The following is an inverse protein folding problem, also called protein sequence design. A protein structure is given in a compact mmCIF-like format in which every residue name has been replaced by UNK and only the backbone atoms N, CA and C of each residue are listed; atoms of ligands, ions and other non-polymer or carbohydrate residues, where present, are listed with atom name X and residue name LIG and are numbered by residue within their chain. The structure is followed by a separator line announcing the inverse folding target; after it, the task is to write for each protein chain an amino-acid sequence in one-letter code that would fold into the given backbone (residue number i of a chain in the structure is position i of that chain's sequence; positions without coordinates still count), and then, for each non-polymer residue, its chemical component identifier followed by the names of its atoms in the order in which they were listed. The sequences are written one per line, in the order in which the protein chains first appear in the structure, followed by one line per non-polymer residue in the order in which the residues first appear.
data_IF_244268067155
#
_entry.id   IF_244268067155
#
_cell.length_a   1.000
_cell.length_b   1.000
_cell.length_c   1.000
_cell.angle_alpha   90.00
_cell.angle_beta   90.00
_cell.angle_gamma   90.00
#
_symmetry.space_group_name_H-M   'P 1'
#
loop_
_entity.id
_entity.type
_entity.pdbx_description
1 polymer ?
#
# COMPACT_ATOMS: atom_id res chain seq x y z
N UNK A 1 -2.23 71.28 -22.10
CA UNK A 1 -1.38 70.60 -20.81
C UNK A 1 -2.06 68.85 -20.94
N UNK A 2 -1.92 67.85 -21.83
CA UNK A 2 -2.28 66.53 -21.51
C UNK A 2 -1.49 66.09 -20.11
N UNK A 3 -2.24 65.26 -19.04
CA UNK A 3 -1.50 64.49 -18.24
C UNK A 3 -2.27 63.18 -18.73
N UNK A 4 -1.16 62.30 -19.06
CA UNK A 4 -0.89 60.97 -19.01
C UNK A 4 -1.06 60.08 -18.11
N UNK A 5 -1.49 59.36 -17.44
CA UNK A 5 -1.98 58.54 -16.43
C UNK A 5 -1.62 57.31 -17.05
N UNK A 6 -0.66 56.40 -16.50
CA UNK A 6 0.45 55.35 -16.69
C UNK A 6 -0.35 54.29 -15.48
N UNK A 7 -1.47 53.31 -15.87
CA UNK A 7 -1.98 52.29 -15.61
C UNK A 7 -0.86 51.01 -15.17
N UNK A 8 -0.07 51.09 -14.26
CA UNK A 8 0.38 49.71 -14.55
C UNK A 8 -0.73 48.39 -13.78
N UNK A 9 -0.73 47.51 -14.83
CA UNK A 9 -0.96 46.30 -14.67
C UNK A 9 -0.25 45.20 -14.08
N UNK A 10 -0.68 45.01 -12.63
CA UNK A 10 -0.09 43.94 -12.00
C UNK A 10 -0.50 42.28 -12.55
N UNK A 11 0.23 41.82 -12.86
CA UNK A 11 0.10 40.43 -13.53
C UNK A 11 0.68 39.97 -12.63
N UNK A 12 -0.53 39.37 -11.53
CA UNK A 12 -0.57 38.26 -10.29
C UNK A 12 -0.49 36.96 -11.05
N UNK A 13 0.92 36.43 -11.15
CA UNK A 13 0.69 34.96 -11.56
C UNK A 13 -0.06 34.00 -10.22
N UNK A 14 -0.78 33.20 -10.56
CA UNK A 14 -1.11 32.28 -9.64
C UNK A 14 -0.52 30.70 -10.08
N UNK A 15 0.44 30.74 -9.50
CA UNK A 15 1.07 29.43 -8.97
C UNK A 15 -0.01 28.41 -8.99
N UNK A 16 -0.72 27.35 -9.83
CA UNK A 16 -1.33 26.28 -9.22
C UNK A 16 -0.26 25.53 -9.06
N UNK A 17 0.30 25.30 -7.90
CA UNK A 17 0.58 23.97 -7.41
C UNK A 17 -0.35 22.76 -8.07
N UNK A 18 0.11 22.30 -8.66
CA UNK A 18 -0.92 20.72 -8.98
C UNK A 18 0.10 19.76 -8.00
N UNK A 19 -0.85 19.49 -6.91
CA UNK A 19 -0.15 18.69 -6.14
C UNK A 19 -0.69 16.99 -6.60
N UNK A 20 0.64 16.68 -7.16
CA UNK A 20 0.85 14.92 -7.77
C UNK A 20 0.23 14.41 -6.47
N UNK A 21 -0.90 13.99 -7.13
CA UNK A 21 -1.76 12.56 -6.56
C UNK A 21 -0.66 11.70 -6.43
N UNK A 22 0.08 11.49 -5.28
CA UNK A 22 0.68 10.20 -4.91
C UNK A 22 -0.11 9.38 -4.98
N UNK A 23 0.47 8.38 -6.52
CA UNK A 23 -0.26 7.04 -6.80
C UNK A 23 -0.18 6.05 -5.79
N UNK A 24 -1.28 6.03 -5.34
CA UNK A 24 -1.59 4.40 -3.88
C UNK A 24 -0.35 3.25 -4.75
N UNK A 25 0.11 2.96 -4.14
CA UNK A 25 0.62 1.56 -4.42
C UNK A 25 0.46 0.10 -3.36
N UNK A 26 -0.69 0.45 -2.26
CA UNK A 26 -1.06 -0.85 -1.81
C UNK A 26 -2.33 -0.73 -2.02
N UNK A 27 -3.38 -1.19 -2.41
CA UNK A 27 -5.14 -1.98 -2.45
C UNK A 27 -5.28 -2.53 -1.43
N UNK A 28 -6.03 -1.87 -0.51
CA UNK A 28 -6.27 -3.07 0.10
C UNK A 28 -7.06 -4.22 0.01
N UNK A 29 -7.01 -5.53 0.22
CA UNK A 29 -7.29 -6.69 -0.07
C UNK A 29 -7.72 -7.29 -1.21
N UNK A 30 -6.68 -6.37 -2.20
CA UNK A 30 -6.36 -6.48 -3.46
C UNK A 30 -5.05 -7.00 -3.91
N UNK A 31 -4.02 -6.07 -3.92
CA UNK A 31 -2.65 -5.81 -4.18
C UNK A 31 -1.68 -4.71 -4.02
N UNK A 32 -0.66 -4.85 -4.24
CA UNK A 32 0.30 -3.70 -3.61
C UNK A 32 1.73 -3.84 -4.89
N UNK A 33 2.15 -2.71 -5.25
CA UNK A 33 3.41 -2.23 -6.14
C UNK A 33 3.23 -3.16 -7.62
N UNK A 34 1.96 -2.98 -8.06
CA UNK A 34 1.31 -3.44 -8.97
C UNK A 34 1.43 -4.97 -9.14
N UNK A 35 1.40 -5.70 -8.44
CA UNK A 35 0.90 -6.80 -8.19
C UNK A 35 -0.45 -6.84 -7.60
N UNK A 36 -1.30 -7.80 -7.85
CA UNK A 36 -2.65 -8.33 -7.37
C UNK A 36 -2.77 -9.87 -7.19
N UNK A 37 -3.23 -10.41 -6.53
CA UNK A 37 -3.39 -11.90 -5.84
C UNK A 37 -3.91 -12.56 -7.04
N UNK A 38 -3.85 -13.32 -7.42
CA UNK A 38 -4.51 -14.09 -8.57
C UNK A 38 -2.95 -14.14 -9.51
N UNK A 39 -2.45 -12.96 -9.89
CA UNK A 39 -1.46 -12.97 -10.81
C UNK A 39 -0.79 -14.20 -10.77
N UNK A 40 -0.12 -15.08 -12.37
CA UNK A 40 0.59 -15.61 -12.61
C UNK A 40 2.01 -15.44 -12.28
N UNK A 41 2.89 -16.38 -12.16
CA UNK A 41 4.50 -15.78 -11.61
C UNK A 41 5.00 -15.28 -13.29
N UNK A 42 4.02 -15.39 -14.51
CA UNK A 42 4.46 -14.55 -15.62
C UNK A 42 4.05 -12.61 -15.30
N UNK A 43 2.98 -12.90 -15.10
CA UNK A 43 1.84 -11.44 -14.79
C UNK A 43 2.91 -10.24 -13.68
N UNK A 44 3.28 -11.40 -12.52
CA UNK A 44 4.06 -11.02 -11.71
C UNK A 44 5.64 -10.43 -11.96
N UNK A 45 5.98 -11.46 -12.98
CA UNK A 45 7.45 -10.85 -13.97
C UNK A 45 7.25 -9.56 -14.55
N UNK A 46 6.23 -9.83 -15.25
CA UNK A 46 6.01 -8.34 -16.01
C UNK A 46 6.20 -6.54 -15.21
N UNK A 47 5.49 -7.49 -14.68
CA UNK A 47 5.31 -6.32 -13.83
C UNK A 47 6.32 -5.98 -13.10
N UNK A 48 7.33 -6.73 -12.26
CA UNK A 48 8.63 -6.66 -11.06
C UNK A 48 9.88 -6.57 -11.53
N UNK A 49 9.85 -7.65 -13.04
CA UNK A 49 11.30 -7.71 -13.23
C UNK A 49 11.43 -9.33 -12.84
N UNK A 50 12.99 -9.57 -12.83
CA UNK A 50 13.14 -10.96 -12.26
C UNK A 50 13.51 -10.26 -10.91
N UNK A 51 12.68 -11.77 -10.21
CA UNK A 51 13.10 -11.23 -8.65
C UNK A 51 14.66 -11.45 -8.26
N UNK A 52 15.04 -10.73 -6.94
CA UNK A 52 16.22 -10.58 -6.72
C UNK A 52 16.85 -11.89 -5.88
N UNK A 53 15.83 -12.51 -5.20
CA UNK A 53 15.46 -13.95 -4.55
C UNK A 53 14.40 -14.72 -4.67
N UNK A 54 14.95 -16.34 -4.77
CA UNK A 54 13.67 -17.22 -4.73
C UNK A 54 14.01 -18.08 -3.44
N UNK A 55 12.76 -18.31 -3.01
CA UNK A 55 12.93 -19.56 -1.92
C UNK A 55 11.17 -19.72 -0.89
N UNK A 56 11.15 -20.88 -0.69
CA UNK A 56 10.07 -21.38 0.56
C UNK A 56 8.35 -20.87 -0.34
N UNK A 57 8.43 -21.09 -1.88
CA UNK A 57 7.48 -20.48 -2.52
C UNK A 57 6.95 -19.03 -3.19
N UNK A 58 8.28 -18.04 -2.39
CA UNK A 58 8.22 -16.80 -2.51
C UNK A 58 8.96 -16.09 -3.29
N UNK A 59 8.96 -14.95 -4.06
CA UNK A 59 10.32 -14.38 -4.77
C UNK A 59 10.17 -12.85 -4.07
N UNK A 60 11.23 -12.57 -3.94
CA UNK A 60 11.64 -11.80 -3.23
C UNK A 60 12.36 -10.24 -4.63
N UNK A 61 11.74 -9.44 -4.22
CA UNK A 61 12.07 -7.93 -4.73
C UNK A 61 12.47 -6.75 -3.47
N UNK A 62 13.12 -5.69 -3.75
CA UNK A 62 13.69 -4.50 -3.05
C UNK A 62 12.43 -4.05 -2.40
N UNK A 63 11.19 -3.87 -2.96
CA UNK A 63 10.61 -3.26 -2.08
C UNK A 63 9.04 -4.34 -1.44
N UNK A 64 9.06 -5.25 -1.98
CA UNK A 64 7.99 -6.52 -1.48
C UNK A 64 8.32 -8.00 -1.59
N UNK A 65 7.43 -8.80 -1.20
CA UNK A 65 7.85 -10.25 -1.64
C UNK A 65 6.79 -10.65 -1.77
N UNK A 66 6.87 -11.92 -2.74
CA UNK A 66 5.09 -12.22 -3.49
C UNK A 66 5.49 -14.13 -2.95
N UNK A 67 4.14 -14.10 -2.29
CA UNK A 67 4.01 -15.67 -1.99
C UNK A 67 2.78 -16.28 -3.07
N UNK A 68 3.75 -17.34 -3.69
CA UNK A 68 2.71 -18.38 -4.51
C UNK A 68 1.97 -19.72 -4.25
N UNK A 69 0.74 -20.05 -3.95
CA UNK A 69 0.18 -21.40 -3.83
C UNK A 69 -0.43 -21.45 -5.46
N UNK A 70 0.16 -23.08 -6.33
CA UNK A 70 -0.83 -22.77 -7.47
C UNK A 70 -0.15 -22.43 -8.29
N UNK A 71 0.86 -21.79 -8.73
CA UNK A 71 1.58 -20.78 -9.74
C UNK A 71 0.85 -19.43 -9.70
N UNK A 72 0.16 -18.98 -8.78
CA UNK A 72 -0.73 -17.99 -8.66
C UNK A 72 -0.50 -17.20 -7.31
N UNK A 73 0.28 -15.72 -7.54
CA UNK A 73 0.13 -14.68 -6.06
C UNK A 73 -1.04 -14.77 -4.86
N UNK A 74 -0.60 -15.43 -4.08
CA UNK A 74 -1.76 -15.64 -2.96
C UNK A 74 -1.62 -14.74 -1.98
N UNK A 75 -0.07 -13.88 -1.84
CA UNK A 75 0.37 -12.94 -1.00
C UNK A 75 1.32 -12.00 -1.59
N UNK A 76 1.18 -10.87 -0.68
CA UNK A 76 2.31 -9.53 -1.40
C UNK A 76 2.31 -9.20 0.23
N UNK A 77 3.93 -9.18 0.81
CA UNK A 77 4.27 -8.19 2.21
C UNK A 77 5.03 -7.43 1.53
N UNK A 78 4.74 -6.44 2.59
CA UNK A 78 6.05 -5.12 2.64
C UNK A 78 6.30 -5.09 3.94
N UNK A 79 7.93 -4.46 4.31
CA UNK A 79 7.60 -3.76 5.36
C UNK A 79 8.49 -1.98 4.97
N UNK A 80 8.57 -1.84 3.58
CA UNK A 80 9.06 -0.83 3.14
C UNK A 80 7.88 0.59 3.17
N UNK A 81 8.49 1.41 3.47
CA UNK A 81 7.64 2.88 4.07
C UNK A 81 7.10 3.50 2.57
N UNK A 82 7.93 2.92 1.58
CA UNK A 82 7.31 3.72 0.09
C UNK A 82 6.02 3.39 0.00
N UNK A 83 5.65 2.26 0.06
CA UNK A 83 4.33 1.36 -0.11
C UNK A 83 3.28 2.43 0.81
N UNK A 84 2.27 2.97 0.11
CA UNK A 84 1.44 3.44 0.89
C UNK A 84 -0.41 3.42 0.17
N UNK A 85 -1.24 3.38 0.88
CA UNK A 85 -2.89 3.03 0.16
C UNK A 85 -3.23 4.61 0.03
N UNK A 86 -3.76 4.82 -0.83
CA UNK A 86 -4.37 6.19 -1.37
C UNK A 86 -4.85 7.08 -0.45
N UNK A 87 -4.83 6.85 1.13
CA UNK A 87 -5.15 7.74 2.23
C UNK A 87 -3.65 8.03 2.76
N UNK A 88 -2.43 7.33 2.62
CA UNK A 88 -1.40 7.72 2.88
C UNK A 88 -0.85 6.94 4.06
N UNK A 89 -1.74 5.75 4.02
CA UNK A 89 -1.33 5.00 4.90
C UNK A 89 -0.43 3.67 4.95
N UNK A 90 0.61 3.64 5.77
CA UNK A 90 1.88 2.78 5.58
C UNK A 90 2.01 1.94 7.00
N UNK A 91 3.88 1.17 6.08
CA UNK A 91 4.80 1.11 7.45
C UNK A 91 5.13 2.35 8.42
N UNK A 92 5.34 2.42 9.63
CA UNK A 92 5.41 3.49 10.29
C UNK A 92 4.24 3.57 10.76
N UNK A 93 2.66 3.99 9.96
CA UNK A 93 1.37 4.65 10.26
C UNK A 93 0.93 4.02 11.61
N UNK A 94 0.22 4.58 12.65
CA UNK A 94 0.05 4.71 14.02
C UNK A 94 -1.67 3.32 13.53
N UNK A 95 -2.08 2.27 14.65
CA UNK A 95 -3.36 1.94 15.01
C UNK A 95 -4.48 3.00 14.83
N UNK A 96 -4.38 4.41 15.28
CA UNK A 96 -5.14 5.03 15.51
C UNK A 96 -5.62 5.58 13.99
N UNK A 97 -4.62 6.32 13.19
CA UNK A 97 -4.81 6.70 11.70
C UNK A 97 -5.37 5.05 10.99
N UNK A 98 -5.14 3.99 11.31
CA UNK A 98 -5.42 2.43 10.14
C UNK A 98 -7.12 2.99 11.22
N UNK A 99 -7.89 3.01 12.02
CA UNK A 99 -8.64 2.51 12.34
C UNK A 99 -9.32 3.97 12.03
N UNK A 100 -9.10 5.38 11.54
CA UNK A 100 -9.73 6.44 11.28
C UNK A 100 -10.09 6.12 9.69
N UNK A 101 -9.27 5.39 8.57
CA UNK A 101 -9.62 5.51 7.70
C UNK A 101 -10.10 3.99 7.45
N UNK A 102 -10.46 3.25 8.25
CA UNK A 102 -10.58 1.65 7.70
C UNK A 102 -11.69 1.34 8.85
N UNK A 103 -13.29 2.07 9.14
CA UNK A 103 -14.06 1.56 9.97
C UNK A 103 -14.36 0.25 10.30
N UNK A 104 -14.06 -0.78 8.93
CA UNK A 104 -14.34 -2.64 9.48
C UNK A 104 -12.89 -3.13 9.97
N UNK A 105 -11.74 -2.07 10.20
CA UNK A 105 -10.34 -2.84 11.20
C UNK A 105 -10.93 -3.57 12.18
N UNK A 106 -10.68 -4.79 12.58
CA UNK A 106 -10.49 -5.83 13.58
C UNK A 106 -9.23 -6.07 14.20
N UNK A 107 -8.67 -5.16 15.32
CA UNK A 107 -7.45 -5.66 15.75
C UNK A 107 -7.16 -6.28 17.15
N UNK A 108 -6.49 -7.31 16.94
CA UNK A 108 -6.21 -8.30 18.07
C UNK A 108 -4.98 -8.59 18.50
N UNK A 109 -4.44 -8.80 19.78
CA UNK A 109 -3.31 -9.18 19.92
C UNK A 109 -2.62 -11.02 18.84
N UNK A 110 -1.48 -10.10 19.06
CA UNK A 110 -0.82 -11.21 18.14
C UNK A 110 1.23 -11.40 18.66
N UNK A 111 1.03 -11.42 20.24
CA UNK A 111 2.44 -11.51 20.87
C UNK A 111 3.91 -12.04 20.14
N UNK A 112 4.26 -11.52 20.07
CA UNK A 112 4.61 -9.97 20.98
C UNK A 112 4.47 -9.01 20.30
N UNK A 113 3.55 -8.83 19.40
CA UNK A 113 2.85 -7.74 18.58
C UNK A 113 1.26 -7.57 18.49
N UNK A 114 0.92 -6.79 17.66
CA UNK A 114 -1.00 -6.43 17.60
C UNK A 114 -1.20 -6.60 16.04
N UNK A 115 -2.24 -7.35 15.74
CA UNK A 115 -2.67 -7.23 14.30
C UNK A 115 -4.06 -6.73 14.03
N UNK A 116 -3.87 -6.06 13.02
CA UNK A 116 -5.06 -5.08 13.03
C UNK A 116 -5.33 -5.82 11.46
N UNK A 117 -6.43 -6.13 10.87
CA UNK A 117 -7.25 -6.95 9.52
C UNK A 117 -8.31 -6.09 8.98
N UNK A 118 -7.77 -6.09 7.81
CA UNK A 118 -9.26 -5.46 6.86
C UNK A 118 -9.68 -7.13 6.50
N UNK A 119 -10.97 -7.01 6.11
CA UNK A 119 -11.90 -8.98 5.42
C UNK A 119 -11.84 -9.73 6.90
N UNK A 120 -12.96 -10.19 6.88
CA UNK A 120 -13.37 -11.37 7.68
C UNK A 120 -12.80 -12.13 8.08
N UNK A 121 -11.78 -13.14 7.67
CA UNK A 121 -10.52 -13.60 7.96
C UNK A 121 -11.15 -15.01 7.56
N UNK A 122 -12.15 -15.69 7.29
CA UNK A 122 -12.84 -16.45 6.98
C UNK A 122 -12.07 -17.60 5.92
N UNK A 123 -11.95 -18.60 5.66
CA UNK A 123 -11.49 -19.58 4.55
C UNK A 123 -11.92 -18.94 2.94
N UNK A 124 -10.47 -18.72 2.40
CA UNK A 124 -10.74 -18.40 0.90
C UNK A 124 -10.96 -16.98 1.16
N UNK A 125 -11.11 -16.08 2.14
CA UNK A 125 -11.29 -14.46 1.95
C UNK A 125 -10.40 -13.85 1.16
N UNK A 126 -9.96 -12.64 0.94
CA UNK A 126 -8.82 -12.07 0.83
C UNK A 126 -9.11 -10.89 2.23
N UNK A 127 -7.43 -10.65 2.61
CA UNK A 127 -7.19 -9.90 3.61
C UNK A 127 -6.32 -9.12 3.54
N UNK A 128 -6.24 -7.99 4.06
CA UNK A 128 -5.63 -7.21 4.54
C UNK A 128 -4.88 -6.60 6.13
N UNK A 129 -3.34 -7.40 6.71
CA UNK A 129 -3.49 -7.61 7.53
C UNK A 129 -2.15 -5.95 8.08
N UNK A 130 -2.33 -6.03 8.98
CA UNK A 130 -0.89 -4.48 9.06
C UNK A 130 -0.54 -5.40 10.58
N UNK A 131 0.66 -5.95 10.66
CA UNK A 131 1.36 -6.15 11.89
C UNK A 131 1.86 -4.89 12.88
N UNK A 132 1.50 -4.33 13.44
CA UNK A 132 1.97 -3.41 14.95
C UNK A 132 2.95 -3.79 15.80
N UNK A 133 4.19 -3.14 15.92
CA UNK A 133 4.58 -3.32 17.10
C UNK A 133 4.79 -1.89 17.97
N UNK A 134 4.93 -1.67 18.96
CA UNK A 134 4.85 -0.46 19.57
C UNK A 134 4.13 0.36 19.01
N UNK A 135 2.60 0.17 18.64
CA UNK A 135 1.35 1.52 18.32
C UNK A 135 1.79 1.29 16.31
N UNK A 136 2.83 1.11 15.73
CA UNK A 136 3.10 1.76 14.81
C UNK A 136 2.87 0.09 13.99
N UNK A 137 2.68 0.56 12.58
CA UNK A 137 2.55 -0.74 11.20
C UNK A 137 4.30 -1.11 11.24
N UNK A 138 4.38 -2.21 10.87
CA UNK A 138 5.74 -2.61 11.09
C UNK A 138 5.92 -3.17 9.83
N UNK A 139 4.89 -4.13 9.19
CA UNK A 139 5.13 -4.70 8.07
C UNK A 139 2.80 -4.96 7.59
N UNK A 140 3.28 -4.55 6.30
CA UNK A 140 1.72 -4.85 5.84
C UNK A 140 1.74 -6.57 4.65
N UNK A 141 0.43 -7.34 5.12
CA UNK A 141 0.67 -8.32 4.13
C UNK A 141 -1.12 -8.58 3.74
N UNK A 142 -1.34 -8.47 2.23
CA UNK A 142 -2.44 -9.00 1.51
C UNK A 142 -2.31 -10.17 0.78
N UNK A 143 -3.36 -10.62 1.18
CA UNK A 143 -3.65 -12.34 1.53
C UNK A 143 -4.52 -12.90 0.96
N UNK A 144 -4.85 -13.73 -0.32
CA UNK A 144 -5.87 -14.96 -0.43
C UNK A 144 -5.41 -16.14 0.87
N UNK A 145 -6.53 -16.26 1.83
CA UNK A 145 -6.59 -17.02 2.71
C UNK A 145 -6.90 -18.34 2.58
N UNK A 146 -6.24 -20.00 2.97
CA UNK A 146 -6.42 -21.06 2.18
C UNK A 146 -7.37 -21.29 2.12
N UNK A 147 -8.34 -22.14 1.54
CA UNK A 147 -9.45 -22.13 1.30
C UNK A 147 -10.17 -23.78 2.60
#
# INVERSE_FOLDING_TARGET
MLRLASLLAALAAAAVLAATDATATIVPQKGMSGVALGMTKSQVRARLGAPVGTGGGRWYYARVWVGFRSGRATEIMTTRSTERTRAGLGVDSSESALRAAFPGLSCAAATPFRRCRLGSGAPGTRVTDFMLGRGRVLQITIALLPA
#
